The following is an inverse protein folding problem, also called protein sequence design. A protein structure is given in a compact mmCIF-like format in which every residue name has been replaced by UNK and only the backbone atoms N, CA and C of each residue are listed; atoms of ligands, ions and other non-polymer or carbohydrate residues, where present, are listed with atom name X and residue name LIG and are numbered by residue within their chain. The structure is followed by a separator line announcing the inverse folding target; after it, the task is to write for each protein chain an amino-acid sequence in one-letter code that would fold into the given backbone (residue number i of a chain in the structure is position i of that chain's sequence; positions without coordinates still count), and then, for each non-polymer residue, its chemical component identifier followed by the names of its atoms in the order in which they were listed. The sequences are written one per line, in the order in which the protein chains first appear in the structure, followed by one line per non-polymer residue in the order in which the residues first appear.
data_IF_070539341111
#
_entry.id   IF_070539341111
#
_cell.length_a   1.000
_cell.length_b   1.000
_cell.length_c   1.000
_cell.angle_alpha   90.00
_cell.angle_beta   90.00
_cell.angle_gamma   90.00
#
_symmetry.space_group_name_H-M   'P 1'
#
loop_
_entity.id
_entity.type
_entity.pdbx_description
1 polymer ?
#
# COMPACT_ATOMS: atom_id res chain seq x y z
N UNK A 1 -10.47 -14.11 5.67
CA UNK A 1 -10.69 -13.93 4.38
C UNK A 1 -9.02 -13.38 3.81
N UNK A 2 -8.22 -13.86 2.79
CA UNK A 2 -7.24 -12.99 2.43
C UNK A 2 -7.30 -12.02 2.25
N UNK A 3 -6.88 -10.85 2.52
CA UNK A 3 -6.95 -9.49 2.29
C UNK A 3 -5.63 -9.01 1.22
N UNK A 4 -5.87 -8.54 -0.26
CA UNK A 4 -4.98 -8.41 -0.98
C UNK A 4 -5.19 -6.74 -1.42
N UNK A 5 -4.09 -5.80 -1.11
CA UNK A 5 -3.92 -4.29 -1.19
C UNK A 5 -3.79 -4.38 -2.94
N UNK A 6 -3.76 -4.79 -3.92
CA UNK A 6 -3.93 -5.06 -4.81
C UNK A 6 -5.49 -4.81 -5.71
N UNK A 7 -6.65 -5.84 -4.69
CA UNK A 7 -7.67 -5.33 -4.55
C UNK A 7 -8.63 -4.46 -3.78
N UNK A 8 -7.48 -3.16 -2.96
CA UNK A 8 -8.32 -2.70 -2.15
C UNK A 8 -8.33 -1.42 -2.97
N UNK A 9 -9.75 -0.65 -2.89
CA UNK A 9 -10.23 0.33 -3.71
C UNK A 9 -9.25 1.69 -3.13
N UNK A 10 -8.63 1.80 -1.70
CA UNK A 10 -8.35 2.37 -1.12
C UNK A 10 -7.13 2.79 -1.89
N UNK A 11 -5.80 1.74 -2.32
CA UNK A 11 -4.66 1.50 -3.25
C UNK A 11 -4.93 2.34 -4.44
N UNK A 12 -3.88 3.36 -4.14
CA UNK A 12 -3.61 4.46 -5.14
C UNK A 12 -2.57 4.30 -6.15
N UNK A 13 -2.24 4.86 -6.91
CA UNK A 13 -0.78 5.24 -7.69
C UNK A 13 -0.45 6.36 -7.78
N UNK A 14 0.63 6.72 -6.85
CA UNK A 14 1.22 8.07 -6.52
C UNK A 14 2.64 8.05 -7.43
N UNK A 15 2.71 8.60 -8.74
CA UNK A 15 3.64 8.67 -9.41
C UNK A 15 4.57 7.35 -9.81
N UNK A 16 5.97 7.77 -10.17
CA UNK A 16 6.86 6.82 -10.23
C UNK A 16 8.21 7.10 -9.39
N UNK A 17 8.75 5.83 -9.28
CA UNK A 17 10.53 6.53 -8.66
C UNK A 17 11.18 5.64 -9.48
N UNK A 18 12.93 6.28 -9.72
CA UNK A 18 13.65 5.93 -10.74
C UNK A 18 13.33 6.40 -12.51
N UNK A 19 12.56 6.70 -12.43
CA UNK A 19 12.36 7.45 -14.27
C UNK A 19 13.68 8.00 -14.64
N UNK A 20 14.13 7.24 -15.65
CA UNK A 20 15.61 8.00 -16.27
C UNK A 20 14.90 8.42 -17.52
N UNK A 21 15.88 8.77 -18.24
CA UNK A 21 15.65 9.44 -20.04
C UNK A 21 15.54 8.07 -20.77
N UNK A 22 16.20 6.90 -20.29
CA UNK A 22 15.75 5.74 -20.83
C UNK A 22 14.98 4.71 -20.14
N UNK A 23 14.67 4.95 -19.00
CA UNK A 23 13.75 3.73 -18.40
C UNK A 23 12.38 4.65 -17.49
N UNK A 24 11.61 4.11 -17.88
CA UNK A 24 10.53 3.89 -17.34
C UNK A 24 10.54 3.03 -16.02
N UNK A 25 10.06 4.31 -15.08
CA UNK A 25 10.61 3.98 -13.35
C UNK A 25 9.11 3.46 -12.84
N UNK A 26 9.29 2.69 -11.72
CA UNK A 26 8.03 1.90 -11.13
C UNK A 26 7.04 2.34 -10.55
N UNK A 27 5.97 2.42 -10.62
CA UNK A 27 5.00 3.01 -10.34
C UNK A 27 4.88 3.29 -8.49
N UNK A 28 4.67 4.58 -7.92
CA UNK A 28 4.52 3.64 -6.48
C UNK A 28 2.84 3.70 -5.71
N UNK A 29 2.63 2.73 -5.21
CA UNK A 29 1.26 2.43 -4.45
C UNK A 29 1.14 2.86 -3.17
N UNK A 30 0.24 3.60 -3.00
CA UNK A 30 0.02 4.23 -1.40
C UNK A 30 -1.57 3.82 -1.07
N UNK A 31 -1.89 3.93 0.30
CA UNK A 31 -3.20 3.38 0.86
C UNK A 31 -4.04 4.75 1.07
N UNK A 32 -4.70 5.39 0.49
CA UNK A 32 -5.20 6.78 1.11
C UNK A 32 -6.51 6.71 1.88
N UNK A 33 -6.72 5.72 2.25
CA UNK A 33 -7.37 5.09 3.88
C UNK A 33 -7.44 6.30 5.25
N UNK A 34 -8.35 6.96 5.61
CA UNK A 34 -8.34 7.97 6.61
C UNK A 34 -7.53 7.11 7.88
N UNK A 35 -7.90 6.29 8.10
CA UNK A 35 -7.26 5.04 9.21
C UNK A 35 -5.70 5.30 9.05
N UNK A 36 -5.26 5.61 7.92
CA UNK A 36 -3.81 5.41 7.33
C UNK A 36 -2.64 6.57 7.95
N UNK A 37 -3.47 8.04 8.12
CA UNK A 37 -2.89 8.89 8.35
C UNK A 37 -3.08 9.18 10.25
N UNK A 38 -3.84 7.98 10.69
CA UNK A 38 -3.95 8.09 12.24
C UNK A 38 -2.99 6.73 12.61
N UNK A 39 -1.91 6.01 11.87
CA UNK A 39 -1.25 5.25 12.05
C UNK A 39 0.34 5.98 12.08
N UNK A 40 0.86 4.99 13.42
CA UNK A 40 2.29 5.73 13.94
C UNK A 40 2.65 4.19 13.99
N UNK A 41 3.93 4.50 13.31
CA UNK A 41 5.32 3.49 12.46
C UNK A 41 6.09 3.12 14.50
N UNK A 42 7.05 2.14 15.06
CA UNK A 42 7.41 2.04 16.02
C UNK A 42 8.16 2.93 16.81
N UNK A 43 8.26 4.45 16.17
CA UNK A 43 8.85 5.14 16.51
C UNK A 43 8.34 6.22 16.40
N UNK A 44 6.85 6.35 16.64
CA UNK A 44 5.95 7.30 16.69
C UNK A 44 5.95 8.13 15.04
N UNK A 45 6.14 8.23 14.47
CA UNK A 45 5.76 8.85 13.04
C UNK A 45 4.62 8.29 12.25
N UNK A 46 4.08 8.93 11.90
CA UNK A 46 2.82 9.04 11.13
C UNK A 46 3.45 8.44 9.77
N UNK A 47 3.05 7.40 9.15
CA UNK A 47 3.10 6.26 8.20
C UNK A 47 2.03 7.05 6.96
N UNK A 48 3.01 6.88 5.64
CA UNK A 48 2.48 8.00 4.96
C UNK A 48 1.91 7.26 4.09
N UNK A 49 1.51 5.74 3.97
CA UNK A 49 0.82 4.50 3.71
C UNK A 49 0.87 3.79 2.58
N UNK A 50 2.41 3.83 2.48
CA UNK A 50 2.99 3.50 1.11
C UNK A 50 3.12 1.72 1.59
N UNK A 51 2.36 1.73 0.38
CA UNK A 51 2.28 -0.11 0.23
C UNK A 51 3.22 -0.97 -0.95
N UNK A 52 3.90 -0.28 -1.72
CA UNK A 52 4.69 -0.71 -2.69
C UNK A 52 5.28 -0.19 -3.39
N UNK A 53 5.88 -0.78 -4.74
CA UNK A 53 6.01 -0.56 -5.93
C UNK A 53 5.46 -1.16 -6.52
N UNK A 54 5.20 -1.39 -8.18
CA UNK A 54 4.49 -1.75 -8.91
C UNK A 54 5.64 -2.54 -10.06
N UNK A 55 5.67 -3.38 -10.91
CA UNK A 55 6.50 -3.54 -11.61
C UNK A 55 7.41 -2.95 -12.74
N UNK A 56 8.45 -3.05 -13.34
CA UNK A 56 8.95 -2.41 -13.98
C UNK A 56 8.22 -2.51 -15.24
N UNK A 57 7.48 -1.99 -15.71
CA UNK A 57 6.67 -2.53 -17.05
C UNK A 57 5.53 -0.81 -17.10
N UNK A 58 5.41 -0.64 -18.47
CA UNK A 58 4.25 0.73 -18.20
C UNK A 58 2.93 0.59 -17.48
N UNK A 59 2.34 -1.12 -17.49
CA UNK A 59 0.77 -0.68 -16.88
C UNK A 59 1.56 -0.97 -14.90
N UNK A 60 2.96 -1.11 -14.94
CA UNK A 60 3.87 -1.44 -13.34
C UNK A 60 2.74 -1.76 -12.42
N UNK A 61 1.66 -3.10 -12.35
CA UNK A 61 0.90 -3.48 -11.43
C UNK A 61 1.67 -3.38 -10.32
N UNK A 62 0.57 -3.54 -9.13
CA UNK A 62 0.68 -4.09 -7.98
C UNK A 62 1.27 -5.42 -7.99
N UNK A 63 2.82 -6.37 -7.32
CA UNK A 63 2.51 -7.46 -7.20
C UNK A 63 2.52 -7.60 -6.13
N UNK A 64 2.36 -6.69 -5.07
CA UNK A 64 2.59 -7.16 -3.54
C UNK A 64 0.73 -7.97 -3.19
N UNK A 65 0.79 -9.17 -3.07
CA UNK A 65 0.13 -9.96 -2.65
C UNK A 65 -0.75 -10.27 -1.26
N UNK A 66 0.24 -9.40 -0.44
CA UNK A 66 -0.10 -9.67 0.88
C UNK A 66 -0.56 -7.50 1.10
N UNK A 67 -1.07 -8.15 2.73
CA UNK A 67 -1.04 -6.46 3.30
C UNK A 67 -0.20 -6.05 4.35
N UNK A 68 0.24 -4.72 4.29
CA UNK A 68 1.20 -4.15 5.37
C UNK A 68 0.72 -4.45 6.54
N UNK A 69 1.42 -4.32 7.46
CA UNK A 69 1.15 -4.80 9.25
C UNK A 69 0.08 -4.23 9.55
N UNK A 70 0.13 -2.97 8.98
CA UNK A 70 -0.21 -1.67 9.69
C UNK A 70 -1.97 -1.64 8.99
N UNK A 71 -2.34 -2.27 7.79
CA UNK A 71 -3.14 -1.67 7.20
C UNK A 71 -4.36 -1.90 8.14
N UNK A 72 -4.88 -0.63 7.71
CA UNK A 72 -6.60 -0.44 8.92
C UNK A 72 -7.46 -1.74 8.77
N UNK A 73 -7.71 -2.23 7.43
CA UNK A 73 -8.83 -2.99 7.27
C UNK A 73 -8.44 -4.15 7.59
N UNK A 74 -7.06 -4.57 7.36
CA UNK A 74 -6.53 -5.79 8.08
C UNK A 74 -6.78 -5.91 9.63
N UNK A 75 -6.70 -4.67 10.47
CA UNK A 75 -6.70 -4.61 11.75
C UNK A 75 -8.34 -4.84 12.23
N UNK A 76 -8.79 -4.03 11.43
CA UNK A 76 -10.19 -4.02 11.99
C UNK A 76 -10.99 -5.63 11.69
N UNK A 77 -10.32 -6.15 10.65
CA UNK A 77 -11.11 -7.70 10.25
C UNK A 77 -10.62 -8.77 11.38
N UNK A 78 -9.56 -8.67 12.06
CA UNK A 78 -9.13 -9.38 13.30
C UNK A 78 -10.05 -8.80 14.66
N UNK A 79 -10.33 -8.18 14.58
CA UNK A 79 -11.89 -8.16 16.06
C UNK A 79 -13.12 -8.25 15.43
N UNK A 80 -13.08 -8.47 14.46
CA UNK A 80 -14.74 -9.19 14.26
C UNK A 80 -14.01 -10.50 14.26
N UNK A 81 -13.13 -11.23 14.32
CA UNK A 81 -12.93 -12.69 14.68
C UNK A 81 -12.60 -13.34 15.91
N UNK A 82 -12.78 -12.14 16.48
CA UNK A 82 -12.53 -12.14 18.52
C UNK A 82 -13.66 -12.30 18.92
N UNK A 83 -14.88 -12.37 18.72
CA UNK A 83 -16.08 -11.93 19.53
C UNK A 83 -16.80 -13.29 18.92
#
# INVERSE_FOLDING_TARGET
MKFYCKHCLHCEQIGRQNSTWGSIGRKRYYCKHEGVSNIRDKHGFVIDGFVGFGENNLKSPLVLKTSPRWCPIKRSVKDVDSM
#
